data_IF_570318931088
#
_entry.id   IF_570318931088
#
_cell.length_a   1.000
_cell.length_b   1.000
_cell.length_c   1.000
_cell.angle_alpha   90.00
_cell.angle_beta   90.00
_cell.angle_gamma   90.00
#
_symmetry.space_group_name_H-M   'P 1'
#
loop_
_entity.id
_entity.type
_entity.pdbx_description
1 polymer ?
#
# COMPACT_ATOMS: atom_id res chain seq x y z
N UNK A 1 -16.92 4.67 -53.56
CA UNK A 1 -16.34 5.57 -52.58
C UNK A 1 -16.42 5.21 -51.27
N UNK A 2 -15.33 5.56 -50.15
CA UNK A 2 -15.22 5.53 -48.70
C UNK A 2 -16.01 4.25 -47.93
N UNK A 3 -14.71 3.20 -47.72
CA UNK A 3 -14.92 2.69 -46.36
C UNK A 3 -13.44 1.79 -46.76
N UNK A 4 -12.03 1.76 -46.52
CA UNK A 4 -10.65 1.39 -46.69
C UNK A 4 -9.65 2.26 -45.51
N UNK A 5 -10.52 2.66 -44.80
CA UNK A 5 -9.25 3.24 -43.48
C UNK A 5 -9.61 3.12 -42.06
N UNK A 6 -8.60 2.21 -41.53
CA UNK A 6 -8.22 1.77 -40.29
C UNK A 6 -8.25 0.43 -39.99
N UNK A 7 -7.36 0.32 -40.72
CA UNK A 7 -5.99 -0.95 -39.70
C UNK A 7 -4.74 -0.61 -39.81
N UNK A 8 -4.15 0.84 -39.57
CA UNK A 8 -2.68 0.71 -39.69
C UNK A 8 -2.70 1.97 -38.55
N UNK A 9 -2.96 1.55 -36.94
CA UNK A 9 -2.56 2.27 -35.59
C UNK A 9 -2.10 1.44 -34.72
N UNK A 10 -1.55 0.53 -34.69
CA UNK A 10 -1.35 -0.39 -33.74
C UNK A 10 0.07 -0.77 -33.98
N UNK A 11 0.73 -0.35 -34.63
CA UNK A 11 2.09 -0.96 -34.75
C UNK A 11 3.22 0.01 -34.58
N UNK A 12 3.89 0.17 -33.78
CA UNK A 12 5.73 1.14 -33.13
C UNK A 12 4.91 2.08 -31.99
N UNK A 13 5.31 1.75 -31.09
CA UNK A 13 6.11 2.56 -30.21
C UNK A 13 6.32 1.95 -28.65
N UNK A 14 7.47 1.02 -28.83
CA UNK A 14 8.03 0.43 -28.07
C UNK A 14 9.38 0.02 -28.40
N UNK A 15 9.93 1.34 -27.80
CA UNK A 15 11.91 0.97 -27.68
C UNK A 15 12.10 1.61 -26.19
N UNK A 16 12.43 0.17 -25.60
CA UNK A 16 13.56 -0.31 -24.03
C UNK A 16 14.25 -0.77 -24.16
N UNK A 17 15.52 -0.28 -24.85
CA UNK A 17 16.57 -0.74 -24.66
C UNK A 17 17.03 -0.52 -23.06
N UNK A 18 17.80 -1.72 -22.71
CA UNK A 18 18.52 -1.82 -21.79
C UNK A 18 18.46 -3.28 -20.84
N UNK A 19 18.76 -4.07 -21.76
CA UNK A 19 19.12 -5.74 -21.36
C UNK A 19 20.48 -6.22 -21.64
N UNK A 20 21.54 -5.05 -21.68
CA UNK A 20 22.93 -4.95 -22.28
C UNK A 20 23.76 -5.03 -20.62
N UNK A 21 23.48 -5.05 -19.27
CA UNK A 21 24.55 -5.00 -18.79
C UNK A 21 24.38 -6.57 -18.22
N UNK A 22 24.26 -7.48 -18.05
CA UNK A 22 23.84 -8.66 -17.50
C UNK A 22 24.60 -9.91 -18.46
N UNK A 23 25.07 -9.63 -19.68
CA UNK A 23 26.26 -10.77 -20.51
C UNK A 23 27.53 -10.53 -20.22
N UNK A 24 27.92 -9.36 -19.33
CA UNK A 24 29.38 -9.33 -18.95
C UNK A 24 29.92 -10.26 -17.75
N UNK A 25 29.03 -10.82 -16.96
CA UNK A 25 29.55 -11.26 -15.58
C UNK A 25 29.12 -12.66 -15.72
N UNK A 26 28.86 -13.83 -16.83
CA UNK A 26 28.63 -15.06 -17.07
C UNK A 26 29.35 -15.70 -17.82
N UNK A 27 31.18 -15.35 -18.00
CA UNK A 27 31.86 -16.20 -18.74
C UNK A 27 33.11 -16.20 -18.07
N UNK A 28 32.93 -16.46 -16.58
CA UNK A 28 34.05 -17.65 -15.94
C UNK A 28 32.83 -18.42 -14.61
N UNK A 29 33.04 -19.97 -15.17
CA UNK A 29 32.87 -20.69 -14.12
C UNK A 29 32.34 -22.46 -14.91
N UNK A 30 32.87 -23.26 -14.97
CA UNK A 30 32.80 -24.54 -16.13
C UNK A 30 31.46 -24.94 -15.82
N UNK A 31 30.91 -25.66 -17.12
CA UNK A 31 29.75 -26.94 -17.13
C UNK A 31 30.00 -27.76 -16.25
N UNK A 32 28.83 -27.76 -15.48
CA UNK A 32 27.99 -29.17 -14.58
C UNK A 32 26.98 -29.63 -15.91
N UNK A 33 27.08 -30.92 -15.97
CA UNK A 33 25.76 -32.01 -16.46
C UNK A 33 24.81 -31.99 -15.78
N UNK A 34 23.50 -31.91 -16.81
CA UNK A 34 22.30 -32.70 -16.42
C UNK A 34 20.99 -32.16 -15.68
N UNK A 35 20.41 -31.80 -17.03
CA UNK A 35 18.84 -32.43 -17.18
C UNK A 35 17.90 -31.88 -16.31
N UNK A 36 16.61 -31.98 -16.73
CA UNK A 36 15.04 -32.04 -16.41
C UNK A 36 14.50 -30.88 -15.58
N UNK A 37 14.04 -30.11 -16.44
CA UNK A 37 12.40 -29.33 -16.57
C UNK A 37 11.65 -29.74 -15.19
N UNK A 38 11.29 -28.85 -14.25
CA UNK A 38 9.72 -28.25 -13.91
C UNK A 38 9.65 -26.83 -13.73
N UNK A 39 9.08 -26.10 -14.96
CA UNK A 39 8.47 -24.88 -15.25
C UNK A 39 7.44 -24.81 -13.69
N UNK A 40 7.91 -23.55 -12.70
CA UNK A 40 7.22 -23.69 -11.32
C UNK A 40 6.29 -21.92 -11.75
N UNK A 41 5.18 -21.67 -12.48
CA UNK A 41 4.43 -19.94 -12.70
C UNK A 41 4.33 -20.13 -10.60
N UNK A 42 4.19 -18.84 -9.75
CA UNK A 42 3.85 -18.75 -8.84
C UNK A 42 2.16 -18.22 -8.46
N UNK A 43 1.68 -19.46 -8.48
CA UNK A 43 0.48 -19.44 -7.58
C UNK A 43 -0.01 -18.02 -6.58
N UNK A 44 -0.81 -17.34 -6.96
CA UNK A 44 -1.42 -15.99 -6.55
C UNK A 44 -2.78 -16.90 -5.71
N UNK A 45 -2.76 -17.78 -4.74
CA UNK A 45 -4.12 -17.62 -3.74
C UNK A 45 -3.27 -18.44 -2.14
N UNK A 46 -3.84 -17.56 -1.46
CA UNK A 46 -3.20 -17.79 -0.01
C UNK A 46 -5.02 -17.79 0.58
N UNK A 47 -5.55 -18.47 0.92
CA UNK A 47 -6.91 -19.25 1.24
C UNK A 47 -6.96 -19.13 2.87
N UNK A 48 -7.10 -18.29 3.91
CA UNK A 48 -7.67 -18.24 4.95
C UNK A 48 -8.43 -19.10 5.27
N UNK A 49 -8.27 -20.12 6.44
CA UNK A 49 -9.03 -21.01 6.73
C UNK A 49 -8.80 -21.68 8.06
N UNK A 50 -8.99 -21.18 9.03
CA UNK A 50 -9.57 -21.79 10.12
C UNK A 50 -9.59 -23.21 10.48
N UNK A 51 -8.25 -24.11 11.84
CA UNK A 51 -8.91 -25.14 12.66
C UNK A 51 -8.77 -24.36 14.00
N UNK A 52 -10.19 -24.04 14.66
CA UNK A 52 -9.89 -24.21 16.06
C UNK A 52 -9.79 -25.87 16.02
N UNK A 53 -9.03 -26.07 17.94
CA UNK A 53 -9.51 -27.08 18.73
C UNK A 53 -8.44 -26.18 19.78
N UNK A 54 -8.60 -26.01 21.31
CA UNK A 54 -8.56 -25.83 22.57
C UNK A 54 -7.61 -26.87 22.75
N UNK A 55 -7.12 -26.07 23.99
CA UNK A 55 -6.58 -25.67 24.84
C UNK A 55 -6.10 -24.84 25.70
N UNK A 56 -7.13 -24.90 26.72
CA UNK A 56 -7.53 -23.30 28.28
C UNK A 56 -6.39 -23.44 28.90
N UNK A 57 -5.84 -22.35 30.18
CA UNK A 57 -6.64 -21.62 30.99
C UNK A 57 -6.64 -20.27 30.77
N UNK A 58 -7.77 -19.65 31.07
CA UNK A 58 -7.44 -18.33 31.73
C UNK A 58 -7.00 -18.07 32.87
N UNK A 59 -6.03 -16.87 32.98
CA UNK A 59 -6.12 -16.43 34.16
C UNK A 59 -6.09 -14.84 33.88
N UNK A 60 -7.06 -14.01 34.78
CA UNK A 60 -7.95 -12.81 35.33
C UNK A 60 -6.89 -12.57 36.44
N UNK A 61 -6.72 -11.44 36.10
CA UNK A 61 -6.09 -10.07 37.25
C UNK A 61 -5.11 -8.96 36.62
N UNK A 62 -4.91 -7.68 36.95
CA UNK A 62 -6.08 -7.14 37.63
C UNK A 62 -5.47 -5.68 37.54
N UNK A 63 -5.51 -4.32 37.41
CA UNK A 63 -5.56 -2.81 37.27
C UNK A 63 -4.62 -2.90 38.53
N UNK A 64 -3.51 -2.39 38.27
CA UNK A 64 -2.58 -1.59 39.44
C UNK A 64 -2.70 -0.26 38.59
N UNK A 65 -3.24 0.93 39.29
CA UNK A 65 -3.59 2.54 39.34
C UNK A 65 -1.84 2.90 40.19
N UNK A 66 -0.79 3.05 39.51
CA UNK A 66 -0.25 3.92 40.26
C UNK A 66 -0.30 5.59 40.63
N UNK A 67 -0.37 5.82 41.99
CA UNK A 67 -0.65 7.51 42.19
C UNK A 67 0.22 7.92 42.47
N UNK A 68 0.39 9.49 42.49
CA UNK A 68 1.86 10.55 42.35
C UNK A 68 1.06 10.64 43.87
N UNK A 69 2.57 10.76 44.77
CA UNK A 69 1.88 11.26 45.82
C UNK A 69 2.94 12.92 45.80
N UNK A 70 2.04 14.01 45.96
CA UNK A 70 2.64 15.36 45.95
C UNK A 70 1.93 16.12 47.16
N UNK A 71 2.29 17.07 47.67
CA UNK A 71 2.64 17.50 49.29
C UNK A 71 1.85 18.43 49.15
N UNK A 72 0.90 19.32 50.11
CA UNK A 72 0.02 20.85 49.93
C UNK A 72 0.84 21.71 50.62
N UNK A 73 0.48 22.68 50.10
CA UNK A 73 0.67 24.36 50.70
C UNK A 73 1.75 25.43 50.46
N UNK A 74 1.45 26.32 49.65
CA UNK A 74 1.26 27.71 50.29
C UNK A 74 0.23 28.64 49.31
N UNK A 75 0.38 29.76 49.93
CA UNK A 75 -1.05 30.85 49.89
C UNK A 75 -0.43 31.85 48.95
N UNK A 76 -1.06 32.79 48.69
CA UNK A 76 -0.93 34.15 47.99
C UNK A 76 -2.45 34.23 47.10
N UNK A 77 -2.36 36.17 46.81
CA UNK A 77 -3.64 36.61 46.60
C UNK A 77 -4.14 36.74 45.45
N UNK A 78 -5.39 36.91 45.04
CA UNK A 78 -5.73 37.36 43.26
C UNK A 78 -5.16 38.48 43.02
N UNK A 79 -4.21 39.18 42.10
CA UNK A 79 -4.25 40.10 41.62
C UNK A 79 -5.54 39.76 40.59
N UNK A 80 -6.04 41.15 40.16
CA UNK A 80 -7.35 41.13 39.26
C UNK A 80 -6.61 41.04 37.70
N UNK A 81 -7.27 40.12 36.90
CA UNK A 81 -7.03 40.07 35.57
C UNK A 81 -7.03 41.29 34.53
N UNK A 82 -6.38 41.94 33.91
CA UNK A 82 -6.47 42.62 33.00
C UNK A 82 -6.75 42.13 31.48
N UNK A 83 -7.77 42.07 30.91
CA UNK A 83 -8.33 42.33 29.73
C UNK A 83 -7.74 42.78 28.63
N UNK A 84 -6.61 41.32 27.92
CA UNK A 84 -6.29 41.65 27.03
C UNK A 84 -7.26 41.33 25.42
N UNK A 85 -7.63 41.92 24.40
CA UNK A 85 -8.22 41.41 23.37
C UNK A 85 -7.46 40.33 22.82
N UNK A 86 -7.39 38.90 23.43
CA UNK A 86 -6.82 37.72 21.80
C UNK A 86 -7.60 38.00 20.57
N UNK A 87 -7.04 38.66 19.99
CA UNK A 87 -7.57 38.34 18.10
C UNK A 87 -7.27 36.78 18.29
N UNK A 88 -8.59 36.12 18.53
CA UNK A 88 -9.12 35.11 18.21
C UNK A 88 -10.22 35.08 17.07
N UNK A 89 -9.21 35.05 15.81
CA UNK A 89 -10.07 34.68 14.54
C UNK A 89 -10.76 33.36 15.05
N UNK A 90 -12.16 33.14 14.50
CA UNK A 90 -12.65 32.21 15.18
C UNK A 90 -12.31 31.31 13.73
N UNK A 91 -12.00 30.12 13.67
CA UNK A 91 -11.64 28.88 12.73
C UNK A 91 -13.13 28.38 12.41
N UNK A 92 -13.66 28.95 11.32
CA UNK A 92 -14.61 29.33 10.46
C UNK A 92 -14.22 27.61 10.52
N UNK A 93 -15.44 27.12 10.42
CA UNK A 93 -16.38 25.22 9.99
C UNK A 93 -16.17 25.28 8.86
N UNK A 94 -15.86 26.45 7.94
CA UNK A 94 -15.77 26.48 6.12
C UNK A 94 -15.31 25.18 5.99
N UNK A 95 -16.02 24.57 5.36
CA UNK A 95 -16.13 23.10 4.92
C UNK A 95 -14.57 23.57 3.86
N UNK A 96 -14.14 22.38 4.35
CA UNK A 96 -12.37 22.20 3.64
C UNK A 96 -12.51 22.44 1.74
N UNK A 97 -12.54 23.87 1.48
CA UNK A 97 -12.80 23.91 -0.07
C UNK A 97 -12.27 22.18 -0.83
N UNK A 98 -12.82 21.83 -1.51
CA UNK A 98 -12.26 21.00 -1.97
C UNK A 98 -11.23 21.43 -3.83
N UNK A 99 -9.98 22.26 -2.73
CA UNK A 99 -9.15 22.75 -3.91
C UNK A 99 -8.13 21.26 -3.90
N UNK A 100 -8.11 21.68 -5.34
CA UNK A 100 -7.54 20.57 -5.89
C UNK A 100 -5.93 20.86 -5.46
N UNK A 101 -5.18 20.10 -4.70
CA UNK A 101 -3.84 20.75 -4.32
C UNK A 101 -3.09 20.50 -5.53
N UNK A 102 -2.40 21.51 -5.48
CA UNK A 102 -1.43 21.98 -6.30
C UNK A 102 0.32 21.09 -6.14
N UNK A 103 0.66 20.02 -7.05
CA UNK A 103 2.01 19.59 -7.36
C UNK A 103 3.10 20.64 -6.66
N UNK A 104 3.92 21.17 -5.88
CA UNK A 104 4.70 21.53 -5.93
C UNK A 104 6.14 21.62 -5.62
N UNK A 105 6.77 21.52 -7.08
CA UNK A 105 7.85 21.54 -7.68
C UNK A 105 9.13 22.62 -6.87
N UNK A 106 10.08 21.89 -6.58
CA UNK A 106 11.33 22.59 -6.16
C UNK A 106 11.93 23.23 -6.93
N UNK A 107 13.06 24.32 -6.57
CA UNK A 107 13.79 25.53 -7.79
C UNK A 107 14.72 24.03 -8.94
N UNK A 108 15.17 23.07 -8.15
CA UNK A 108 15.97 22.06 -8.99
C UNK A 108 14.61 21.28 -9.72
N UNK A 109 13.54 21.51 -9.75
CA UNK A 109 12.55 20.32 -10.86
C UNK A 109 12.49 19.47 -10.19
N UNK A 110 12.50 19.52 -8.96
CA UNK A 110 11.98 18.04 -8.36
C UNK A 110 10.85 17.95 -7.68
N UNK A 111 9.58 16.94 -7.30
CA UNK A 111 9.11 16.53 -6.59
C UNK A 111 9.48 17.28 -4.85
N UNK A 112 8.18 18.34 -4.39
CA UNK A 112 7.89 18.43 -2.93
C UNK A 112 7.90 16.80 -2.42
N UNK A 113 8.73 16.59 -1.50
CA UNK A 113 8.32 15.50 -0.21
C UNK A 113 7.29 15.11 0.25
N UNK A 114 6.07 16.35 0.98
CA UNK A 114 4.78 15.95 0.99
C UNK A 114 4.27 15.68 0.13
N UNK A 115 4.26 16.07 -1.07
CA UNK A 115 3.72 16.10 -2.53
C UNK A 115 4.24 14.50 -2.89
N UNK A 116 5.12 14.22 -3.09
CA UNK A 116 5.75 12.96 -3.23
C UNK A 116 4.99 11.84 -2.53
N UNK A 117 5.07 12.01 -1.18
CA UNK A 117 4.38 10.97 0.02
C UNK A 117 2.84 10.89 -0.55
N UNK A 118 2.26 12.60 -0.74
CA UNK A 118 0.68 12.31 -1.10
C UNK A 118 0.53 11.18 -2.21
N UNK A 119 1.31 11.59 -3.74
CA UNK A 119 1.10 10.77 -4.64
C UNK A 119 1.57 9.88 -4.84
N UNK A 120 2.17 9.07 -3.90
CA UNK A 120 2.59 7.82 -3.36
C UNK A 120 1.25 6.89 -2.61
N UNK A 121 0.70 7.45 -1.48
CA UNK A 121 -0.44 7.29 -0.98
C UNK A 121 -1.74 6.97 -2.21
N UNK A 122 -2.11 8.41 -3.31
CA UNK A 122 -2.79 7.80 -3.99
C UNK A 122 -2.65 7.32 -5.26
N UNK A 123 -2.00 7.29 -5.37
CA UNK A 123 -1.39 5.94 -6.59
C UNK A 123 -2.03 4.50 -5.93
N UNK A 124 -1.97 4.34 -5.08
CA UNK A 124 -2.26 2.77 -3.87
C UNK A 124 -3.75 3.24 -3.78
N UNK A 125 -3.95 3.53 -3.30
CA UNK A 125 -5.81 4.90 -2.82
C UNK A 125 -6.45 4.24 -4.47
N UNK A 126 -6.20 4.50 -5.51
CA UNK A 126 -6.44 4.66 -6.90
C UNK A 126 -6.95 3.02 -7.24
N UNK A 127 -5.66 2.58 -7.27
CA UNK A 127 -5.64 0.84 -7.65
C UNK A 127 -6.89 0.30 -6.54
N UNK A 128 -7.23 0.46 -5.46
CA UNK A 128 -8.22 -0.21 -4.68
C UNK A 128 -9.81 0.68 -5.05
N UNK A 129 -9.78 2.13 -5.19
CA UNK A 129 -10.96 2.49 -5.49
C UNK A 129 -11.51 1.89 -6.81
N UNK A 130 -10.30 1.86 -7.47
CA UNK A 130 -11.32 1.18 -9.15
C UNK A 130 -11.89 -0.17 -8.72
N UNK A 131 -11.61 -1.27 -7.91
CA UNK A 131 -12.48 -2.18 -7.65
C UNK A 131 -13.79 -2.41 -7.63
N UNK A 132 -14.21 -1.45 -6.85
CA UNK A 132 -15.46 -0.81 -6.46
C UNK A 132 -16.05 -1.01 -7.78
N UNK A 133 -15.97 0.03 -8.69
CA UNK A 133 -16.98 0.09 -10.17
C UNK A 133 -17.00 -0.69 -10.73
N UNK A 134 -15.16 -1.89 -11.04
CA UNK A 134 -15.15 -3.13 -11.64
C UNK A 134 -16.04 -3.50 -11.43
N UNK A 135 -16.23 -3.87 -10.41
CA UNK A 135 -16.97 -4.68 -9.31
C UNK A 135 -18.48 -4.95 -10.04
N UNK A 136 -18.74 -3.41 -9.70
CA UNK A 136 -20.19 -2.91 -10.01
C UNK A 136 -20.33 -3.20 -11.32
N UNK A 137 -19.55 -3.05 -12.19
CA UNK A 137 -19.61 -3.35 -13.55
C UNK A 137 -19.40 -4.77 -13.87
N UNK A 138 -18.79 -5.49 -13.80
CA UNK A 138 -19.13 -7.03 -13.69
C UNK A 138 -20.23 -7.86 -13.03
N UNK A 139 -20.93 -7.23 -11.64
CA UNK A 139 -22.28 -7.35 -11.35
C UNK A 139 -23.02 -7.08 -12.34
N UNK A 140 -23.31 -5.93 -12.52
CA UNK A 140 -24.27 -5.01 -13.55
C UNK A 140 -24.38 -5.87 -14.73
N UNK A 141 -23.08 -5.94 -15.31
CA UNK A 141 -23.33 -6.57 -16.48
C UNK A 141 -23.97 -7.88 -16.70
N UNK A 142 -23.15 -8.83 -15.67
CA UNK A 142 -23.93 -10.38 -15.13
C UNK A 142 -25.22 -10.30 -14.98
N UNK A 143 -25.85 -9.81 -13.90
CA UNK A 143 -27.12 -9.41 -13.54
C UNK A 143 -27.97 -9.56 -14.37
N UNK A 144 -28.24 -8.50 -15.90
CA UNK A 144 -28.88 -7.58 -16.60
C UNK A 144 -28.84 -8.74 -17.83
N UNK A 145 -27.42 -9.61 -18.12
CA UNK A 145 -27.35 -10.83 -19.20
C UNK A 145 -28.37 -12.08 -18.16
N UNK A 146 -28.56 -11.97 -17.39
CA UNK A 146 -29.24 -13.34 -16.23
C UNK A 146 -30.64 -12.82 -16.31
N UNK A 147 -30.98 -11.29 -16.18
CA UNK A 147 -32.38 -11.39 -16.12
C UNK A 147 -33.25 -11.04 -17.05
N UNK A 148 -32.15 -10.75 -18.47
CA UNK A 148 -32.84 -11.24 -19.83
C UNK A 148 -33.21 -12.52 -20.22
N UNK A 149 -32.70 -12.96 -19.59
CA UNK A 149 -33.14 -14.11 -19.81
C UNK A 149 -34.76 -14.93 -19.47
N UNK A 150 -35.36 -15.80 -20.16
CA UNK A 150 -36.27 -17.13 -19.46
C UNK A 150 -35.57 -17.89 -18.94
N UNK A 151 -36.31 -17.95 -17.51
CA UNK A 151 -35.79 -19.53 -17.10
C UNK A 151 -36.47 -20.76 -17.22
N UNK A 152 -36.26 -21.02 -18.42
CA UNK A 152 -36.67 -22.19 -19.30
C UNK A 152 -36.07 -23.38 -18.28
N UNK A 153 -37.30 -24.65 -18.02
CA UNK A 153 -36.59 -25.20 -16.54
C UNK A 153 -36.01 -26.34 -17.43
N UNK A 154 -35.58 -26.21 -18.84
CA UNK A 154 -34.60 -27.54 -19.18
C UNK A 154 -33.15 -27.38 -18.61
N UNK A 155 -33.00 -28.80 -17.89
CA UNK A 155 -31.73 -28.81 -17.61
C UNK A 155 -30.06 -28.31 -18.17
N UNK A 156 -29.15 -27.40 -17.69
CA UNK A 156 -28.33 -26.76 -18.11
C UNK A 156 -27.33 -27.47 -17.88
N UNK A 157 -26.41 -28.75 -18.48
CA UNK A 157 -24.95 -29.47 -17.88
C UNK A 157 -25.60 -30.45 -16.68
N UNK A 158 -27.12 -30.68 -16.97
CA UNK A 158 -27.67 -31.74 -15.36
C UNK A 158 -28.34 -31.21 -14.05
N UNK A 159 -28.01 -29.52 -14.28
CA UNK A 159 -28.53 -28.94 -13.30
C UNK A 159 -29.66 -27.55 -13.71
N UNK A 160 -30.19 -27.64 -12.26
CA UNK A 160 -31.11 -26.00 -12.32
C UNK A 160 -30.54 -25.36 -13.31
N UNK A 161 -31.20 -24.58 -14.19
CA UNK A 161 -30.35 -23.44 -14.99
C UNK A 161 -30.46 -22.52 -13.63
N UNK A 162 -31.20 -21.85 -12.55
CA UNK A 162 -31.27 -21.43 -11.46
C UNK A 162 -29.35 -21.06 -11.23
N UNK A 163 -29.33 -22.44 -10.74
CA UNK A 163 -28.44 -22.65 -9.98
C UNK A 163 -26.82 -22.28 -10.95
N UNK A 164 -26.97 -22.14 -11.91
CA UNK A 164 -25.29 -21.80 -13.33
C UNK A 164 -26.09 -20.89 -13.57
N UNK A 165 -26.81 -19.91 -13.71
CA UNK A 165 -27.44 -18.05 -13.57
C UNK A 165 -26.32 -17.81 -12.23
N UNK A 166 -26.67 -18.24 -11.07
CA UNK A 166 -26.59 -17.76 -9.69
C UNK A 166 -24.80 -17.77 -9.67
N UNK A 167 -24.55 -19.01 -10.02
CA UNK A 167 -23.02 -19.40 -10.29
C UNK A 167 -22.23 -18.74 -11.04
N UNK A 168 -22.61 -17.81 -12.41
CA UNK A 168 -22.25 -17.16 -13.35
C UNK A 168 -22.38 -15.80 -12.46
N UNK A 169 -23.44 -15.28 -11.97
CA UNK A 169 -22.98 -14.34 -11.47
C UNK A 169 -22.31 -13.38 -10.32
N UNK A 170 -21.65 -14.92 -9.72
CA UNK A 170 -20.74 -15.01 -8.68
C UNK A 170 -19.60 -15.31 -9.13
N UNK A 171 -19.23 -16.01 -10.11
CA UNK A 171 -18.12 -16.19 -10.91
C UNK A 171 -17.76 -14.32 -11.32
N UNK A 172 -18.49 -13.69 -12.25
CA UNK A 172 -18.62 -12.40 -12.63
C UNK A 172 -18.05 -11.66 -11.53
N UNK A 173 -18.57 -11.84 -10.54
CA UNK A 173 -18.16 -10.76 -9.56
C UNK A 173 -16.84 -11.04 -8.67
N UNK A 174 -16.51 -12.56 -8.31
CA UNK A 174 -15.09 -12.37 -8.08
C UNK A 174 -14.52 -12.25 -9.30
N UNK A 175 -14.42 -12.17 -10.29
CA UNK A 175 -13.49 -11.46 -12.08
C UNK A 175 -13.63 -10.40 -11.47
N UNK A 176 -14.36 -10.02 -10.91
CA UNK A 176 -14.50 -8.08 -11.36
C UNK A 176 -13.89 -7.48 -10.15
N UNK A 177 -13.66 -8.11 -8.96
CA UNK A 177 -13.01 -7.93 -7.74
C UNK A 177 -11.30 -8.14 -7.70
N UNK A 178 -11.09 -9.09 -8.39
CA UNK A 178 -9.53 -9.50 -9.26
C UNK A 178 -8.91 -8.43 -9.95
N UNK A 179 -9.81 -8.13 -10.99
CA UNK A 179 -9.21 -7.56 -12.20
C UNK A 179 -9.14 -5.90 -11.75
N UNK A 180 -10.10 -5.51 -11.06
CA UNK A 180 -10.09 -4.17 -10.45
C UNK A 180 -8.49 -3.49 -10.59
N UNK A 181 -8.06 -3.91 -9.59
CA UNK A 181 -6.48 -3.20 -9.18
C UNK A 181 -5.11 -3.54 -10.48
N UNK A 182 -5.49 -4.40 -11.05
CA UNK A 182 -4.68 -4.94 -12.54
C UNK A 182 -5.18 -3.54 -13.23
N UNK A 183 -6.40 -3.42 -14.03
CA UNK A 183 -6.75 -2.20 -14.64
C UNK A 183 -6.31 -0.90 -14.17
N UNK A 184 -6.43 -0.69 -12.79
CA UNK A 184 -6.12 0.35 -12.14
C UNK A 184 -4.88 0.77 -12.26
N UNK A 185 -3.95 -0.14 -12.02
CA UNK A 185 -2.49 0.40 -11.96
C UNK A 185 -2.10 0.91 -13.72
N UNK A 186 -2.98 -0.17 -14.41
CA UNK A 186 -2.55 0.50 -16.04
C UNK A 186 -2.77 2.11 -15.57
N UNK A 187 -4.32 2.41 -15.94
CA UNK A 187 -5.33 3.95 -15.92
C UNK A 187 -4.85 4.64 -15.54
N UNK A 188 -3.98 4.47 -13.78
CA UNK A 188 -3.44 5.35 -13.46
C UNK A 188 -1.78 5.60 -14.33
N UNK A 189 -1.14 4.87 -14.77
CA UNK A 189 0.22 4.93 -15.91
C UNK A 189 -0.11 6.09 -16.91
N UNK A 190 -1.12 5.56 -17.61
CA UNK A 190 -1.70 6.30 -18.23
C UNK A 190 -1.79 7.86 -18.18
N UNK A 191 -2.88 8.13 -17.09
CA UNK A 191 -2.95 9.24 -16.79
C UNK A 191 -2.20 10.69 -16.03
N UNK A 192 -1.13 9.73 -15.22
CA UNK A 192 0.06 10.43 -14.47
C UNK A 192 1.32 10.23 -15.26
N UNK A 193 1.48 10.31 -16.36
CA UNK A 193 2.85 9.91 -17.11
C UNK A 193 3.50 10.33 -16.21
N UNK A 194 3.70 11.75 -16.67
CA UNK A 194 4.64 12.81 -16.45
C UNK A 194 5.02 12.57 -14.65
N UNK A 195 4.01 13.04 -14.08
CA UNK A 195 3.94 12.26 -12.77
C UNK A 195 4.70 11.26 -12.09
N UNK A 196 4.43 10.15 -13.09
CA UNK A 196 5.26 8.95 -12.81
C UNK A 196 6.85 9.27 -12.73
N UNK A 197 6.94 9.61 -14.03
CA UNK A 197 8.64 10.29 -13.92
C UNK A 197 9.28 10.59 -12.89
N UNK A 198 8.39 11.93 -12.62
CA UNK A 198 9.32 12.81 -11.14
C UNK A 198 9.19 12.04 -10.00
N UNK A 199 8.10 10.81 -10.11
CA UNK A 199 8.10 10.23 -8.33
C UNK A 199 9.19 9.52 -8.40
N UNK A 200 9.79 8.70 -9.52
CA UNK A 200 10.67 7.67 -9.72
C UNK A 200 11.77 7.98 -9.42
N UNK A 201 12.10 9.33 -10.32
CA UNK A 201 13.16 9.76 -9.38
C UNK A 201 13.59 10.22 -8.20
N UNK A 202 12.29 10.77 -7.34
CA UNK A 202 12.37 10.97 -5.79
C UNK A 202 12.17 9.49 -5.02
N UNK A 203 11.74 8.33 -5.75
CA UNK A 203 11.77 6.91 -5.10
C UNK A 203 13.06 6.71 -4.95
N UNK A 204 13.95 6.66 -6.02
CA UNK A 204 15.11 6.24 -5.92
C UNK A 204 15.83 7.61 -4.66
N UNK A 205 15.56 8.62 -4.47
CA UNK A 205 16.48 9.16 -3.83
C UNK A 205 15.59 8.72 -2.01
N UNK A 206 14.56 8.79 -1.96
CA UNK A 206 14.20 8.32 -0.85
C UNK A 206 14.09 6.67 -0.25
N UNK A 207 15.04 6.11 -1.11
CA UNK A 207 15.27 4.39 -1.24
C UNK A 207 16.80 4.77 -0.51
N UNK A 208 17.36 5.72 -1.12
CA UNK A 208 19.12 5.90 -0.84
C UNK A 208 19.26 6.81 0.68
N UNK A 209 17.86 7.58 1.27
CA UNK A 209 17.38 7.50 2.33
C UNK A 209 17.63 6.76 3.61
N UNK A 210 16.56 5.32 3.20
CA UNK A 210 16.25 4.13 3.73
C UNK A 210 17.40 3.48 3.73
N UNK A 211 18.19 3.46 3.07
CA UNK A 211 19.30 2.37 2.72
C UNK A 211 20.47 3.17 3.69
N UNK A 212 20.70 3.86 3.83
CA UNK A 212 21.58 4.64 4.73
C UNK A 212 21.11 4.88 5.86
N UNK A 213 19.88 4.92 6.95
CA UNK A 213 19.47 5.23 8.01
C UNK A 213 18.80 3.52 8.37
N UNK A 214 18.96 2.62 8.16
CA UNK A 214 18.32 1.25 8.18
C UNK A 214 19.77 0.87 9.48
N UNK A 215 18.41 0.15 10.42
CA UNK A 215 19.74 -0.57 11.37
C UNK A 215 20.13 -1.85 10.96
N UNK A 216 20.51 -2.68 11.22
CA UNK A 216 21.27 -4.28 10.72
C UNK A 216 20.45 -5.10 10.99
N UNK A 217 19.68 -6.08 10.89
CA UNK A 217 18.97 -6.80 10.62
C UNK A 217 19.64 -7.97 12.32
N UNK A 218 20.71 -8.21 12.37
CA UNK A 218 21.32 -9.44 12.81
C UNK A 218 21.16 -8.30 14.62
N UNK A 219 20.75 -7.44 14.85
CA UNK A 219 20.73 -6.84 16.37
C UNK A 219 18.86 -7.09 16.73
N UNK A 220 18.26 -7.59 16.15
CA UNK A 220 17.18 -8.64 16.44
C UNK A 220 17.06 -9.39 17.90
N UNK A 221 16.55 -9.30 18.89
CA UNK A 221 16.04 -10.65 19.75
C UNK A 221 14.71 -10.41 20.04
N UNK A 222 14.33 -11.73 20.54
CA UNK A 222 12.84 -11.75 21.18
C UNK A 222 12.37 -10.64 21.75
N UNK A 223 13.23 -10.02 22.62
CA UNK A 223 12.72 -8.90 23.36
C UNK A 223 12.53 -7.68 22.77
N UNK A 224 12.98 -7.32 21.27
CA UNK A 224 13.46 -6.06 20.58
C UNK A 224 12.84 -6.58 18.87
N UNK A 225 11.77 -6.99 18.73
CA UNK A 225 11.25 -6.82 17.49
C UNK A 225 11.68 -6.13 16.35
N UNK A 226 12.04 -6.92 15.00
CA UNK A 226 13.02 -6.20 14.42
C UNK A 226 11.68 -4.48 13.50
N UNK A 227 12.86 -3.22 13.23
CA UNK A 227 11.83 -2.44 12.67
C UNK A 227 11.37 -2.67 10.98
N UNK A 228 10.66 -1.75 10.56
CA UNK A 228 10.28 -1.90 9.57
C UNK A 228 11.58 -1.56 8.51
N UNK A 229 11.83 -2.61 8.04
CA UNK A 229 13.39 -2.60 7.13
C UNK A 229 13.09 -1.88 5.83
N UNK A 230 12.24 -1.77 5.12
CA UNK A 230 12.30 -1.44 3.99
C UNK A 230 11.21 -0.21 4.02
N UNK A 231 11.09 0.38 5.15
CA UNK A 231 9.88 1.54 5.11
C UNK A 231 8.96 1.35 4.37
N UNK A 232 8.37 0.38 4.17
CA UNK A 232 7.35 0.03 3.19
C UNK A 232 5.58 1.15 4.16
N UNK A 233 5.64 1.38 5.31
CA UNK A 233 4.49 1.88 6.00
C UNK A 233 4.78 3.26 6.34
N UNK A 234 5.88 3.99 5.70
CA UNK A 234 6.19 5.37 5.69
C UNK A 234 4.76 6.51 4.39
N UNK A 235 4.31 7.14 5.19
CA UNK A 235 3.12 7.24 4.11
C UNK A 235 3.58 9.36 3.99
N UNK A 236 4.23 9.83 5.14
CA UNK A 236 4.27 10.84 5.27
C UNK A 236 5.84 11.13 5.64
N UNK A 237 6.21 12.64 5.65
CA UNK A 237 7.57 13.33 6.48
C UNK A 237 7.66 13.04 8.00
N UNK A 238 6.20 13.14 8.52
CA UNK A 238 6.39 12.93 9.85
C UNK A 238 6.55 11.71 10.57
N UNK A 239 5.91 10.45 9.50
CA UNK A 239 6.22 9.11 9.42
C UNK A 239 7.64 8.93 9.58
N UNK A 240 7.73 9.61 8.45
CA UNK A 240 9.64 9.45 7.90
C UNK A 240 10.53 9.84 9.49
N UNK A 241 10.06 10.67 9.70
CA UNK A 241 10.80 11.33 11.16
C UNK A 241 10.81 10.17 12.50
N UNK A 242 9.28 9.64 12.69
CA UNK A 242 8.95 8.65 13.81
C UNK A 242 9.73 7.62 13.41
N UNK A 243 10.04 6.70 12.09
CA UNK A 243 11.00 5.80 11.69
C UNK A 243 12.41 6.11 11.75
N UNK A 244 12.98 7.47 11.82
CA UNK A 244 14.27 7.24 12.05
C UNK A 244 14.44 7.11 13.50
N UNK A 245 13.37 7.82 14.14
CA UNK A 245 13.53 7.38 15.88
C UNK A 245 13.96 5.95 16.37
N UNK A 246 12.68 5.16 15.85
CA UNK A 246 12.75 3.63 15.79
C UNK A 246 14.06 2.77 15.50
N UNK A 247 14.32 3.72 14.36
CA UNK A 247 15.75 2.89 13.95
C UNK A 247 16.90 2.89 15.09
N UNK A 248 16.99 4.43 15.71
CA UNK A 248 17.98 4.71 16.90
C UNK A 248 17.63 3.48 18.22
N UNK A 249 16.15 3.92 18.51
CA UNK A 249 15.81 3.11 19.30
C UNK A 249 16.55 1.61 19.21
N UNK A 250 16.13 1.06 17.79
CA UNK A 250 16.43 -0.53 18.06
C UNK A 250 18.10 -0.27 18.17
N UNK A 251 18.38 0.10 17.34
CA UNK A 251 20.21 0.52 17.35
C UNK A 251 20.49 0.30 19.04
N UNK A 252 20.20 1.39 19.99
CA UNK A 252 20.64 1.28 21.10
C UNK A 252 20.08 -0.08 22.02
N UNK A 253 18.85 -0.09 21.25
CA UNK A 253 18.41 -1.74 22.31
C UNK A 253 19.24 -2.93 22.12
N UNK A 254 19.68 -2.85 20.63
CA UNK A 254 20.50 -3.89 20.21
C UNK A 254 22.22 -4.04 20.50
N UNK A 255 23.06 -2.99 20.39
CA UNK A 255 24.14 -2.58 21.08
C UNK A 255 23.65 -3.13 23.02
N UNK A 256 22.98 -2.61 23.95
CA UNK A 256 23.00 -3.01 24.99
C UNK A 256 22.98 -4.33 24.92
N UNK A 257 22.51 -5.55 24.53
CA UNK A 257 21.99 -6.80 25.00
C UNK A 257 23.47 -7.51 24.38
N UNK A 258 24.31 -6.90 23.57
CA UNK A 258 25.75 -7.29 23.33
C UNK A 258 26.44 -7.49 24.20
N UNK A 259 26.34 -6.36 25.07
CA UNK A 259 27.26 -6.22 26.29
C UNK A 259 27.07 -7.29 27.45
N UNK A 260 26.29 -7.41 27.53
CA UNK A 260 25.55 -8.02 28.66
C UNK A 260 26.11 -9.78 28.51
N UNK A 261 26.68 -10.37 27.53
CA UNK A 261 27.35 -11.51 27.41
C UNK A 261 28.64 -11.90 27.72
N UNK A 262 29.27 -10.75 27.85
CA UNK A 262 30.93 -10.70 27.94
C UNK A 262 31.02 -11.00 29.64
#
# INVERSE_FOLDING_TARGET
MATRLSVNIITNYVPFRHYSQFHQIMRKIPHVHNSHKYFIIPSVFGTNSLAKKNLFPANQQSQAYFTTPTHDSEKSSPTPLQTQPTNYSPKAWLLPGSGRRQIRVTKDGKLSWDDYFWLRVRRRNTERALTIPSTLLGLGMSTTYVFTRELDPTPILGQDPTVIYGLSVLLCFFSGLLIGPVIGSGVWKLFHRHEVKMMEERDREFYAHIKKNRADPSLHSIRNPAPDYYGEKIKSVAEYRKWLRKQREFLRKGTFHIGEEE
#
